data_IF_214787426791
#
_entry.id   IF_214787426791
#
_cell.length_a   1.000
_cell.length_b   1.000
_cell.length_c   1.000
_cell.angle_alpha   90.00
_cell.angle_beta   90.00
_cell.angle_gamma   90.00
#
_symmetry.space_group_name_H-M   'P 1'
#
loop_
_entity.id
_entity.type
_entity.pdbx_description
1 polymer ?
#
# COMPACT_ATOMS: atom_id res chain seq x y z
N UNK A 1 8.09 -0.93 -8.04
CA UNK A 1 9.27 -1.51 -7.21
C UNK A 1 10.02 0.03 -6.97
N UNK A 2 10.81 0.02 -7.57
CA UNK A 2 12.24 1.08 -7.69
C UNK A 2 11.35 2.53 -7.24
N UNK A 3 10.38 3.14 -7.87
CA UNK A 3 9.36 4.09 -7.66
C UNK A 3 9.01 4.00 -6.58
N UNK A 4 7.94 3.07 -5.62
CA UNK A 4 7.44 3.39 -4.45
C UNK A 4 8.42 3.20 -3.58
N UNK A 5 9.50 2.41 -3.62
CA UNK A 5 10.64 2.14 -2.74
C UNK A 5 11.06 3.53 -1.52
N UNK A 6 11.16 4.60 -2.21
CA UNK A 6 11.31 5.87 -1.43
C UNK A 6 9.88 6.24 -0.42
N UNK A 7 8.97 6.16 -1.05
CA UNK A 7 7.68 6.65 -0.48
C UNK A 7 7.50 6.14 0.70
N UNK A 8 7.80 4.20 0.49
CA UNK A 8 7.61 3.28 1.57
C UNK A 8 8.84 3.32 2.68
N UNK A 9 9.64 3.73 2.52
CA UNK A 9 10.88 4.07 3.29
C UNK A 9 10.27 5.07 4.07
N UNK A 10 9.93 6.42 3.49
CA UNK A 10 9.62 7.69 4.43
C UNK A 10 8.29 7.49 5.16
N UNK A 11 7.54 6.47 4.93
CA UNK A 11 5.88 5.77 5.63
C UNK A 11 7.07 4.81 6.92
N UNK A 12 8.01 4.47 6.78
CA UNK A 12 8.25 3.72 8.42
C UNK A 12 9.30 4.15 8.77
N UNK A 13 9.52 5.80 8.14
CA UNK A 13 10.45 6.61 8.66
C UNK A 13 9.09 7.23 10.08
N UNK A 14 7.99 7.36 9.30
CA UNK A 14 7.30 7.97 10.02
C UNK A 14 6.24 7.76 10.98
N UNK A 15 5.90 6.40 10.74
CA UNK A 15 5.20 5.31 11.67
C UNK A 15 5.71 4.30 12.25
N UNK A 16 6.80 3.90 11.92
CA UNK A 16 7.65 3.05 12.92
C UNK A 16 8.10 3.40 14.33
N UNK A 17 8.15 4.72 14.69
CA UNK A 17 8.34 5.50 15.59
C UNK A 17 7.19 5.20 16.85
N UNK A 18 5.85 5.36 16.15
CA UNK A 18 4.60 5.06 16.37
C UNK A 18 3.87 3.52 17.00
N UNK A 19 4.82 2.29 16.20
CA UNK A 19 4.13 1.55 16.54
C UNK A 19 3.33 0.88 15.43
N UNK A 20 2.96 1.45 14.18
CA UNK A 20 2.28 1.00 13.11
C UNK A 20 2.40 0.79 11.75
N UNK A 21 3.53 0.41 11.88
CA UNK A 21 4.68 -0.49 10.98
C UNK A 21 4.43 -2.10 11.61
N UNK A 22 3.61 -2.61 11.43
CA UNK A 22 3.54 -4.42 11.88
C UNK A 22 5.25 -5.02 11.94
N UNK A 23 5.27 -6.20 13.02
CA UNK A 23 6.02 -6.71 12.76
C UNK A 23 7.75 -6.14 12.59
N UNK A 24 7.53 -4.46 12.74
CA UNK A 24 9.22 -3.95 12.95
C UNK A 24 9.63 -4.58 14.42
N UNK A 25 11.03 -4.80 14.07
CA UNK A 25 11.79 -4.86 16.18
C UNK A 25 12.40 -3.76 16.19
N UNK A 26 12.39 -3.39 17.33
CA UNK A 26 13.55 -2.23 17.93
C UNK A 26 14.21 -1.92 17.19
N UNK A 27 15.33 -2.76 17.06
CA UNK A 27 16.69 -2.82 16.29
C UNK A 27 16.30 -2.17 14.68
N UNK A 28 14.97 -2.87 14.14
CA UNK A 28 14.52 -2.24 12.85
C UNK A 28 14.55 -1.17 12.41
N UNK A 29 13.42 -0.57 13.87
CA UNK A 29 12.89 0.86 13.93
C UNK A 29 14.16 1.36 13.37
N UNK A 30 15.24 1.77 15.26
CA UNK A 30 16.17 2.11 15.59
C UNK A 30 17.08 2.62 13.70
N UNK A 31 17.42 1.19 13.29
CA UNK A 31 17.83 1.42 11.77
C UNK A 31 17.49 2.48 10.68
N UNK A 32 15.60 2.20 10.90
CA UNK A 32 15.21 2.83 9.75
C UNK A 32 15.41 4.42 9.91
N UNK A 33 15.31 4.83 11.24
CA UNK A 33 15.63 6.45 11.43
C UNK A 33 16.60 6.63 11.06
N UNK A 34 18.06 6.16 11.05
CA UNK A 34 19.30 5.99 10.96
C UNK A 34 19.80 6.93 9.44
N UNK A 35 20.98 7.17 9.01
CA UNK A 35 21.42 7.29 7.83
C UNK A 35 22.11 5.92 7.48
N UNK A 36 21.80 5.45 6.21
CA UNK A 36 22.10 3.98 6.05
C UNK A 36 21.71 3.09 7.06
N UNK A 37 21.90 1.55 7.05
CA UNK A 37 21.82 0.39 7.80
C UNK A 37 20.84 -0.02 7.06
N UNK A 38 19.85 0.78 6.43
CA UNK A 38 18.55 -0.15 6.33
C UNK A 38 18.31 -1.52 6.03
N UNK A 39 19.31 -1.61 4.87
CA UNK A 39 19.18 -3.31 4.20
C UNK A 39 19.88 -4.34 5.41
N UNK A 40 20.81 -3.68 6.03
CA UNK A 40 22.10 -4.31 7.11
C UNK A 40 21.19 -5.04 7.88
N UNK A 41 20.04 -3.98 8.37
CA UNK A 41 19.68 -4.42 9.50
C UNK A 41 18.12 -5.67 9.24
N UNK A 42 17.98 -5.82 8.23
CA UNK A 42 17.00 -6.54 7.25
C UNK A 42 15.16 -5.90 7.74
N UNK A 43 15.47 -3.90 8.05
CA UNK A 43 14.03 -3.72 7.82
C UNK A 43 13.41 -4.40 6.46
N UNK A 44 11.91 -4.89 6.95
CA UNK A 44 11.37 -5.53 5.94
C UNK A 44 11.01 -4.46 4.60
N UNK A 45 11.04 -4.88 3.27
CA UNK A 45 11.27 -4.29 2.05
C UNK A 45 9.61 -3.94 1.59
N UNK A 46 8.89 -3.39 0.80
CA UNK A 46 7.89 -2.88 0.32
C UNK A 46 7.04 -4.42 -0.39
N UNK A 47 7.96 -5.19 -1.24
CA UNK A 47 7.44 -6.30 -0.93
C UNK A 47 7.33 -7.58 -0.04
N UNK A 48 8.07 -7.28 0.47
CA UNK A 48 7.60 -7.79 1.84
C UNK A 48 6.04 -8.05 2.11
N UNK A 49 5.83 -6.39 2.29
CA UNK A 49 4.53 -6.08 2.53
C UNK A 49 3.31 -6.14 1.77
N UNK A 50 3.62 -6.29 0.72
CA UNK A 50 2.87 -6.29 -0.57
C UNK A 50 2.45 -8.09 -0.32
N UNK A 51 3.81 -9.13 -0.02
CA UNK A 51 3.18 -10.27 0.13
C UNK A 51 2.12 -11.02 1.57
N UNK A 52 2.52 -10.21 2.28
CA UNK A 52 1.52 -9.95 3.52
C UNK A 52 0.15 -9.38 3.48
N UNK A 53 -0.11 -8.49 2.23
CA UNK A 53 -1.36 -8.17 1.90
C UNK A 53 -1.62 -6.95 2.51
N UNK A 54 -0.33 -6.25 3.24
CA UNK A 54 -0.69 -4.88 3.92
C UNK A 54 -0.24 -3.60 2.69
N UNK A 55 0.25 -3.40 1.59
CA UNK A 55 0.77 -3.29 0.60
C UNK A 55 0.59 -3.33 -1.02
N UNK A 56 -0.47 -2.75 -1.97
CA UNK A 56 -0.12 -2.83 -3.22
C UNK A 56 0.26 -1.79 -4.12
N UNK A 57 1.12 -2.66 -4.96
CA UNK A 57 1.88 -2.33 -5.97
C UNK A 57 2.23 -3.00 -7.32
N UNK A 58 1.26 -2.54 -8.05
CA UNK A 58 0.68 -3.51 -9.50
C UNK A 58 -0.11 -2.88 -10.11
N UNK A 59 -0.20 -3.00 -11.34
CA UNK A 59 -1.25 -2.13 -12.56
C UNK A 59 -2.87 -2.36 -12.16
N UNK A 60 -3.76 -1.92 -12.78
CA UNK A 60 -5.31 -1.98 -12.16
C UNK A 60 -5.64 -2.91 -12.21
N UNK A 61 -5.66 -4.12 -13.51
CA UNK A 61 -5.96 -5.48 -13.55
C UNK A 61 -5.99 -6.19 -12.31
N UNK A 62 -4.37 -6.07 -11.78
CA UNK A 62 -4.10 -6.69 -10.53
C UNK A 62 -4.98 -6.05 -9.75
N UNK A 63 -5.08 -4.78 -9.27
CA UNK A 63 -5.79 -4.57 -8.54
C UNK A 63 -7.58 -5.21 -8.15
N UNK A 64 -8.23 -4.80 -9.98
CA UNK A 64 -9.33 -5.09 -9.64
C UNK A 64 -9.31 -6.48 -9.39
N UNK A 65 -8.34 -7.64 -9.48
CA UNK A 65 -8.64 -8.79 -9.20
C UNK A 65 -8.39 -9.39 -7.73
N UNK A 66 -7.55 -8.39 -7.11
CA UNK A 66 -7.32 -8.20 -5.98
C UNK A 66 -8.64 -7.98 -4.78
N UNK A 67 -9.49 -7.10 -5.32
CA UNK A 67 -10.77 -6.20 -4.79
C UNK A 67 -12.00 -7.47 -4.96
N UNK A 68 -11.95 -7.86 -6.00
CA UNK A 68 -12.82 -9.10 -5.98
C UNK A 68 -12.17 -10.68 -5.12
N UNK A 69 -11.29 -10.54 -4.81
CA UNK A 69 -10.47 -11.92 -4.14
C UNK A 69 -11.24 -11.74 -2.70
N UNK A 70 -11.22 -10.06 -2.02
CA UNK A 70 -11.64 -9.73 -0.96
C UNK A 70 -13.35 -9.62 -0.60
N UNK A 71 -14.27 -9.47 -1.89
CA UNK A 71 -15.41 -9.56 -2.05
C UNK A 71 -15.67 -11.15 -1.45
N UNK A 72 -15.23 -11.97 -2.37
CA UNK A 72 -15.40 -13.31 -2.27
C UNK A 72 -14.96 -14.19 -0.50
N UNK A 73 -13.78 -13.17 0.00
CA UNK A 73 -13.03 -13.36 1.15
C UNK A 73 -13.99 -12.98 2.49
N UNK A 74 -14.86 -11.94 2.18
CA UNK A 74 -15.57 -11.13 3.13
C UNK A 74 -16.81 -10.80 2.70
N UNK A 75 -17.81 -11.63 2.60
CA UNK A 75 -19.32 -11.47 2.14
C UNK A 75 -19.81 -10.74 2.62
N UNK A 76 -20.45 -9.28 2.05
CA UNK A 76 -21.50 -8.42 2.40
C UNK A 76 -20.70 -7.14 2.37
N UNK A 77 -19.09 -7.54 2.01
CA UNK A 77 -18.48 -6.08 1.75
C UNK A 77 -18.63 -5.13 0.88
N UNK A 78 -18.86 -3.89 1.44
CA UNK A 78 -19.84 -2.66 1.14
C UNK A 78 -18.52 -1.43 0.57
N UNK A 79 -17.70 -1.44 1.18
CA UNK A 79 -17.12 -0.76 1.61
C UNK A 79 -15.35 -0.79 1.72
N UNK A 80 -14.54 -0.17 0.46
CA UNK A 80 -13.10 -0.23 0.27
C UNK A 80 -12.78 1.14 0.53
N UNK A 81 -11.38 1.00 1.34
CA UNK A 81 -10.73 2.56 1.88
C UNK A 81 -9.44 2.20 1.10
N UNK A 82 -8.95 3.61 0.11
CA UNK A 82 -8.27 3.23 -0.74
C UNK A 82 -7.78 4.17 -0.63
N UNK A 83 -6.02 4.42 -0.09
CA UNK A 83 -5.15 5.44 -0.26
C UNK A 83 -3.67 5.52 -0.40
N UNK A 84 -3.25 6.56 -1.02
CA UNK A 84 -1.43 6.56 -1.64
C UNK A 84 -0.86 6.75 0.19
N UNK A 85 0.18 6.05 -0.27
CA UNK A 85 0.93 6.42 1.09
C UNK A 85 1.59 7.74 1.48
N UNK A 86 1.53 8.20 2.96
CA UNK A 86 2.41 9.08 2.86
C UNK A 86 3.68 9.42 2.59
N UNK A 87 3.93 10.71 1.81
CA UNK A 87 5.35 11.14 1.42
C UNK A 87 5.12 10.09 -0.08
N UNK A 88 3.92 10.22 -0.72
CA UNK A 88 4.03 10.32 -2.19
C UNK A 88 3.40 11.62 -2.72
N UNK A 89 4.15 11.97 -3.94
CA UNK A 89 4.58 13.04 -4.38
C UNK A 89 2.97 13.22 -5.01
N UNK A 90 2.29 14.70 -4.96
CA UNK A 90 0.90 15.20 -5.89
C UNK A 90 0.96 14.46 -6.71
N UNK A 91 2.02 15.02 -7.50
CA UNK A 91 1.74 14.66 -9.23
C UNK A 91 1.08 13.12 -9.06
N UNK A 92 2.36 12.16 -8.61
CA UNK A 92 1.48 11.28 -9.08
C UNK A 92 0.40 10.82 -7.75
N UNK A 93 0.10 11.40 -6.83
CA UNK A 93 -1.14 10.80 -6.13
C UNK A 93 -2.24 11.28 -7.21
N UNK A 94 -2.23 12.38 -7.96
CA UNK A 94 -3.32 12.66 -9.11
C UNK A 94 -3.32 11.49 -9.93
N UNK A 95 -2.25 10.84 -10.68
CA UNK A 95 -2.27 9.99 -11.35
C UNK A 95 -2.98 9.01 -10.97
N UNK A 96 -2.53 8.72 -10.49
CA UNK A 96 -3.23 7.21 -9.18
C UNK A 96 -4.48 7.33 -8.98
N UNK A 97 -4.90 8.47 -8.53
CA UNK A 97 -6.49 8.65 -8.07
C UNK A 97 -7.45 8.87 -9.76
N UNK A 98 -6.80 9.34 -10.93
CA UNK A 98 -7.49 9.68 -11.82
C UNK A 98 -7.09 7.46 -12.56
N UNK A 99 -6.01 6.76 -12.49
CA UNK A 99 -6.23 5.63 -13.13
C UNK A 99 -7.14 5.42 -12.18
N UNK A 100 -7.31 5.07 -10.78
CA UNK A 100 -7.91 4.42 -10.08
C UNK A 100 -9.51 4.49 -10.69
N UNK A 101 -9.85 5.87 -10.88
CA UNK A 101 -10.99 6.54 -11.24
C UNK A 101 -11.65 5.90 -12.81
N UNK A 102 -10.70 5.99 -13.38
CA UNK A 102 -10.73 5.40 -15.21
C UNK A 102 -11.01 3.66 -15.35
N UNK A 103 -9.59 2.73 -14.48
CA UNK A 103 -9.75 1.89 -14.81
C UNK A 103 -9.90 0.94 -13.75
N UNK A 104 -10.43 1.17 -12.43
CA UNK A 104 -10.55 -0.01 -11.37
C UNK A 104 -12.25 0.26 -11.33
N UNK A 105 -12.59 1.75 -10.67
CA UNK A 105 -14.04 1.58 -10.28
C UNK A 105 -15.30 0.88 -11.43
N UNK A 106 -15.26 1.13 -12.83
CA UNK A 106 -16.05 0.84 -13.43
C UNK A 106 -15.92 -0.67 -13.32
N UNK A 107 -15.18 -1.37 -12.71
CA UNK A 107 -15.71 -3.03 -12.32
C UNK A 107 -16.55 -3.65 -11.37
N UNK A 108 -16.48 -2.15 -10.30
CA UNK A 108 -17.49 -2.39 -9.03
C UNK A 108 -18.30 -1.18 -8.94
N UNK A 109 -18.78 -0.86 -10.55
CA UNK A 109 -20.44 0.14 -10.30
C UNK A 109 -21.38 -0.38 -9.69
N UNK A 110 -22.24 0.23 -9.09
CA UNK A 110 -23.46 -1.04 -8.34
C UNK A 110 -24.17 -1.72 -9.65
N UNK A 111 -24.49 -2.72 -9.46
CA UNK A 111 -25.92 -3.48 -10.09
C UNK A 111 -26.64 -2.34 -9.94
N UNK A 112 -27.38 -2.02 -11.32
CA UNK A 112 -28.48 -0.94 -11.14
C UNK A 112 -29.37 -1.43 -10.20
N UNK A 113 -29.76 -0.59 -9.17
CA UNK A 113 -30.68 -1.09 -8.04
C UNK A 113 -31.85 -1.22 -8.96
N UNK A 114 -32.00 -2.66 -8.37
CA UNK A 114 -33.74 -3.17 -8.55
C UNK A 114 -34.49 -2.75 -7.39
#
# INVERSE_FOLDING_TARGET
>A
MREITPWYEEHVKMFGPLGFVPGLTPEQNAAAMGRGSWGAAGVPTVEHYQKVGAWFAGPPEEFVAHLKSLEQRFPGLEHVHVSNSMGTPQGVMLEQLAGFAKEVKPHFAPAATR
#
